data_IF_337352185963
#
_entry.id   IF_337352185963
#
_cell.length_a   1.000
_cell.length_b   1.000
_cell.length_c   1.000
_cell.angle_alpha   90.00
_cell.angle_beta   90.00
_cell.angle_gamma   90.00
#
_symmetry.space_group_name_H-M   'P 1'
#
loop_
_entity.id
_entity.type
_entity.pdbx_description
1 polymer ?
#
# COMPACT_ATOMS: atom_id res chain seq x y z
N UNK A 1 -21.69 -6.78 -10.48
CA UNK A 1 -21.35 -6.76 -9.49
C UNK A 1 -21.77 -5.68 -8.63
N UNK A 2 -22.14 -6.07 -7.19
CA UNK A 2 -22.89 -5.11 -6.23
C UNK A 2 -21.81 -4.41 -5.55
N UNK A 3 -21.73 -3.35 -4.53
CA UNK A 3 -20.83 -2.19 -4.09
C UNK A 3 -20.37 -3.14 -2.91
N UNK A 4 -19.47 -3.52 -2.68
CA UNK A 4 -18.82 -4.22 -1.45
C UNK A 4 -18.76 -3.46 0.22
N UNK A 5 -19.60 -4.29 1.27
CA UNK A 5 -19.51 -4.20 2.16
C UNK A 5 -17.67 -4.25 2.71
N UNK A 6 -17.37 -3.17 4.05
CA UNK A 6 -16.19 -3.72 4.49
C UNK A 6 -15.51 -5.13 4.45
N UNK A 7 -16.16 -6.26 5.11
CA UNK A 7 -15.62 -7.44 5.36
C UNK A 7 -16.07 -8.33 3.85
N UNK A 8 -16.63 -8.03 2.80
CA UNK A 8 -16.26 -8.37 1.57
C UNK A 8 -15.20 -7.85 1.05
N UNK A 9 -15.09 -6.41 1.19
CA UNK A 9 -13.55 -6.01 0.95
C UNK A 9 -12.29 -6.65 1.42
N UNK A 10 -12.03 -6.52 2.68
CA UNK A 10 -11.48 -7.49 2.89
C UNK A 10 -11.37 -8.97 2.73
N UNK A 11 -12.18 -9.29 2.52
CA UNK A 11 -12.40 -10.97 1.97
C UNK A 11 -11.76 -10.75 0.76
N UNK A 12 -12.43 -10.34 -0.48
CA UNK A 12 -12.18 -9.58 -1.67
C UNK A 12 -9.90 -9.19 -1.81
N UNK A 13 -9.49 -8.49 -0.84
CA UNK A 13 -8.15 -8.24 -0.55
C UNK A 13 -7.22 -9.92 -0.41
N UNK A 14 -7.57 -10.46 0.47
CA UNK A 14 -7.26 -11.79 0.59
C UNK A 14 -7.24 -12.82 -0.04
N UNK A 15 -8.47 -12.84 -0.76
CA UNK A 15 -8.39 -13.52 -1.67
C UNK A 15 -7.61 -13.57 -3.03
N UNK A 16 -7.72 -12.00 -3.33
CA UNK A 16 -6.51 -11.90 -4.12
C UNK A 16 -4.85 -12.00 -3.50
N UNK A 17 -4.45 -11.39 -2.31
CA UNK A 17 -3.10 -11.98 -1.77
C UNK A 17 -3.00 -13.41 -1.66
N UNK A 18 -3.68 -14.18 -1.71
CA UNK A 18 -4.00 -15.81 -1.98
C UNK A 18 -3.94 -16.45 -3.21
N UNK A 19 -4.24 -15.49 -4.20
CA UNK A 19 -3.98 -16.11 -5.13
C UNK A 19 -2.73 -15.91 -6.01
N UNK A 20 -1.93 -14.60 -5.80
CA UNK A 20 -0.93 -14.03 -6.18
C UNK A 20 0.59 -13.90 -4.85
N UNK A 21 0.16 -14.55 -4.20
CA UNK A 21 1.29 -14.67 -2.29
C UNK A 21 2.40 -14.61 -2.97
N UNK A 22 2.73 -15.39 -4.00
CA UNK A 22 4.18 -15.34 -4.48
C UNK A 22 4.70 -13.86 -4.79
N UNK A 23 4.07 -13.59 -5.48
CA UNK A 23 4.30 -12.21 -6.60
C UNK A 23 4.09 -11.18 -5.48
N UNK A 24 3.37 -10.61 -4.52
CA UNK A 24 2.83 -9.73 -3.47
C UNK A 24 3.70 -9.69 -2.53
N UNK A 25 3.55 -10.87 -1.55
CA UNK A 25 4.71 -11.52 -0.05
C UNK A 25 6.11 -11.22 0.07
N UNK A 26 6.84 -11.78 -1.40
CA UNK A 26 8.12 -11.48 -1.92
C UNK A 26 8.36 -10.02 -2.18
N UNK A 27 7.65 -9.69 -2.97
CA UNK A 27 7.86 -7.70 -3.35
C UNK A 27 7.97 -7.20 -2.51
N UNK A 28 6.91 -7.32 -1.29
CA UNK A 28 6.39 -6.60 0.07
C UNK A 28 8.01 -6.84 1.17
N UNK A 29 8.25 -8.21 0.86
CA UNK A 29 9.45 -8.47 1.82
C UNK A 29 10.70 -7.98 1.17
N UNK A 30 10.98 -8.07 0.17
CA UNK A 30 12.10 -7.15 -0.68
C UNK A 30 12.31 -5.47 -0.05
N UNK A 31 11.38 -5.42 -0.69
CA UNK A 31 10.46 -3.48 0.11
C UNK A 31 10.72 -3.38 1.46
N UNK A 32 10.78 -4.30 2.19
CA UNK A 32 10.46 -3.77 3.92
C UNK A 32 12.21 -4.30 3.86
N UNK A 33 12.68 -5.00 3.44
CA UNK A 33 14.35 -5.31 3.60
C UNK A 33 15.03 -3.96 2.87
N UNK A 34 14.32 -3.32 1.79
CA UNK A 34 14.85 -2.08 1.56
C UNK A 34 14.93 -1.30 2.07
N UNK A 35 14.07 -1.16 3.03
CA UNK A 35 13.27 0.22 3.37
C UNK A 35 13.99 0.24 5.38
N UNK A 36 14.04 -1.22 5.67
CA UNK A 36 14.94 -1.41 6.64
C UNK A 36 16.70 -0.96 6.78
N UNK A 37 17.08 -1.39 5.55
CA UNK A 37 18.59 -1.03 5.08
C UNK A 37 18.56 0.55 4.87
N UNK A 38 17.87 1.17 4.32
CA UNK A 38 18.01 2.93 4.00
C UNK A 38 17.54 3.75 5.19
N UNK A 39 16.73 3.12 5.93
CA UNK A 39 16.19 4.04 6.98
C UNK A 39 17.18 3.62 8.10
N UNK A 40 18.22 2.83 8.23
CA UNK A 40 18.94 1.86 9.39
C UNK A 40 19.56 3.12 9.53
N UNK A 41 20.81 4.29 8.59
CA UNK A 41 22.08 5.11 9.45
C UNK A 41 20.75 6.58 9.67
N UNK A 42 19.88 6.81 9.39
CA UNK A 42 18.83 7.50 10.08
C UNK A 42 18.45 7.12 11.21
N UNK A 43 18.20 6.28 11.30
CA UNK A 43 17.75 5.71 12.80
C UNK A 43 18.71 5.63 13.94
N UNK A 44 20.06 5.65 13.62
CA UNK A 44 21.65 5.35 14.10
C UNK A 44 21.58 6.93 14.36
N UNK A 45 21.35 7.06 13.33
CA UNK A 45 22.04 8.53 13.96
C UNK A 45 20.38 9.46 15.05
N UNK A 46 19.50 9.03 14.59
CA UNK A 46 18.57 9.44 15.76
C UNK A 46 18.77 8.85 16.84
N UNK A 47 19.73 8.10 17.15
CA UNK A 47 19.65 7.22 18.55
C UNK A 47 18.40 6.18 18.54
N UNK A 48 17.57 5.96 17.50
CA UNK A 48 16.56 5.16 17.51
C UNK A 48 16.88 3.41 17.30
N UNK A 49 17.89 3.25 17.28
CA UNK A 49 18.56 1.91 16.85
C UNK A 49 17.46 0.61 17.65
N UNK A 50 17.49 -0.33 16.43
CA UNK A 50 17.07 -1.62 17.07
C UNK A 50 17.55 -1.94 18.64
N UNK A 51 16.35 -2.23 19.40
CA UNK A 51 15.47 -3.22 18.62
C UNK A 51 13.79 -2.33 19.11
N UNK A 52 13.96 -1.19 19.73
CA UNK A 52 12.51 -0.65 20.08
C UNK A 52 12.13 0.38 19.39
N UNK A 53 12.98 1.23 18.83
CA UNK A 53 12.96 2.46 17.84
C UNK A 53 12.09 3.16 18.73
N UNK A 54 12.20 3.22 20.03
CA UNK A 54 11.46 4.08 20.79
C UNK A 54 12.31 5.53 21.11
N UNK A 55 11.67 6.65 21.22
CA UNK A 55 11.96 8.15 21.26
C UNK A 55 12.53 7.90 22.39
N UNK A 56 13.86 8.63 22.47
CA UNK A 56 14.53 9.57 23.58
C UNK A 56 13.95 10.93 23.52
N UNK A 57 13.61 11.08 25.03
CA UNK A 57 13.30 12.60 24.97
C UNK A 57 14.18 13.61 25.20
N UNK A 58 15.42 13.19 25.04
CA UNK A 58 16.70 14.31 24.46
C UNK A 58 16.90 14.18 23.09
N UNK A 59 16.28 13.53 21.99
CA UNK A 59 16.72 13.86 20.45
C UNK A 59 15.55 13.70 20.18
N UNK A 60 14.24 14.92 20.21
CA UNK A 60 12.99 14.68 19.87
C UNK A 60 13.07 14.95 18.46
N UNK A 61 13.65 15.82 17.95
CA UNK A 61 14.07 16.82 16.40
C UNK A 61 14.28 15.23 15.49
N UNK A 62 15.75 14.42 15.52
CA UNK A 62 15.73 13.85 14.86
C UNK A 62 15.16 12.47 14.52
N UNK A 63 14.74 12.02 16.14
CA UNK A 63 13.94 10.85 16.03
C UNK A 63 11.84 11.24 15.32
N UNK A 64 11.48 12.50 15.42
CA UNK A 64 10.92 12.47 14.88
C UNK A 64 11.05 12.77 13.39
N UNK A 65 12.01 13.28 12.73
CA UNK A 65 12.52 12.95 11.19
C UNK A 65 12.82 11.88 10.88
N UNK A 66 13.19 10.57 11.29
CA UNK A 66 13.41 9.02 11.29
C UNK A 66 11.93 8.78 11.50
N UNK A 67 11.20 9.08 12.06
CA UNK A 67 9.69 8.54 12.18
C UNK A 67 8.84 8.66 11.01
N UNK A 68 9.04 10.47 10.61
CA UNK A 68 8.45 11.10 8.97
C UNK A 68 8.74 10.17 8.24
N UNK A 69 9.94 10.12 8.02
CA UNK A 69 10.78 9.70 7.08
C UNK A 69 10.27 7.70 6.67
N UNK A 70 9.90 7.31 8.08
CA UNK A 70 9.05 6.06 8.40
C UNK A 70 7.60 5.69 7.20
N UNK A 71 7.61 7.13 7.97
CA UNK A 71 5.45 6.98 6.74
C UNK A 71 5.76 7.46 5.38
N UNK A 72 6.85 8.25 5.28
CA UNK A 72 7.23 9.02 3.26
C UNK A 72 7.40 7.04 2.99
N UNK A 73 7.93 6.58 3.44
CA UNK A 73 8.74 5.18 2.67
C UNK A 73 7.37 4.28 2.79
N UNK A 74 6.66 3.93 3.75
CA UNK A 74 5.94 2.79 3.90
C UNK A 74 4.67 3.33 2.94
N UNK A 75 4.77 5.11 2.77
CA UNK A 75 3.09 5.42 1.51
C UNK A 75 4.69 5.33 0.49
N UNK A 76 6.02 5.09 -0.25
CA UNK A 76 6.09 5.37 -1.62
C UNK A 76 5.80 3.03 -1.94
N UNK A 77 6.28 2.42 -0.35
CA UNK A 77 5.75 1.17 -0.79
C UNK A 77 4.66 0.58 -0.87
N UNK A 78 3.71 1.02 -0.20
CA UNK A 78 2.58 0.94 -0.63
C UNK A 78 2.16 1.43 -1.87
N UNK A 79 2.38 2.42 -2.69
CA UNK A 79 2.29 2.65 -3.93
C UNK A 79 2.92 2.08 -4.82
N UNK A 80 4.01 1.07 -4.64
CA UNK A 80 4.49 0.65 -5.82
C UNK A 80 3.54 -1.08 -5.47
N UNK A 81 3.57 -1.45 -4.28
CA UNK A 81 2.68 -2.52 -4.24
C UNK A 81 1.01 -2.41 -4.51
N UNK A 82 0.52 -1.40 -4.42
CA UNK A 82 -0.49 -0.81 -4.98
C UNK A 82 -0.68 -0.62 -6.26
N UNK A 83 0.36 -0.83 -7.05
CA UNK A 83 0.37 -0.60 -8.47
C UNK A 83 0.17 -2.29 -9.01
N UNK A 84 0.80 -3.44 -8.50
CA UNK A 84 1.38 -4.31 -8.58
C UNK A 84 0.11 -5.31 -8.22
N UNK A 85 -0.48 -5.00 -7.03
CA UNK A 85 -1.99 -5.39 -6.89
C UNK A 85 -3.01 -5.51 -7.99
N UNK A 86 -3.00 -3.68 -8.38
CA UNK A 86 -3.46 -3.64 -9.87
C UNK A 86 -3.39 -3.91 -10.65
N UNK A 87 -2.44 -4.59 -10.92
CA UNK A 87 -2.07 -5.19 -11.85
C UNK A 87 -2.94 -6.77 -11.95
N UNK A 88 -2.83 -7.28 -10.97
CA UNK A 88 -3.55 -8.38 -10.21
C UNK A 88 -4.45 -8.46 -10.14
N UNK A 89 -5.41 -7.56 -9.42
CA UNK A 89 -6.82 -7.09 -9.41
C UNK A 89 -7.77 -7.11 -10.78
N UNK A 90 -7.21 -7.04 -11.90
CA UNK A 90 -7.89 -6.93 -13.06
C UNK A 90 -8.25 -8.46 -13.56
N UNK A 91 -7.37 -8.90 -13.48
CA UNK A 91 -7.78 -10.55 -14.05
C UNK A 91 -8.57 -11.25 -12.52
N UNK A 92 -8.16 -10.84 -11.78
CA UNK A 92 -8.52 -11.91 -10.74
C UNK A 92 -9.94 -11.59 -10.24
N UNK A 93 -10.62 -10.17 -10.92
CA UNK A 93 -11.96 -10.08 -10.96
C UNK A 93 -12.72 -10.37 -12.27
N UNK A 94 -11.87 -10.63 -12.92
CA UNK A 94 -12.59 -11.30 -14.70
C UNK A 94 -12.47 -12.66 -14.49
N UNK A 95 -11.87 -13.36 -13.23
CA UNK A 95 -11.75 -14.86 -13.20
C UNK A 95 -10.58 -15.61 -13.96
N UNK A 96 -10.01 -14.66 -14.69
CA UNK A 96 -8.76 -14.90 -15.54
C UNK A 96 -7.65 -15.05 -14.93
N UNK A 97 -7.12 -16.77 -14.96
CA UNK A 97 -5.71 -17.11 -14.46
C UNK A 97 -4.62 -16.07 -15.15
N UNK A 98 -4.10 -15.17 -14.58
CA UNK A 98 -2.93 -14.27 -15.10
C UNK A 98 -1.62 -15.03 -14.22
N UNK A 99 -0.69 -16.06 -15.26
CA UNK A 99 0.34 -15.81 -14.07
C UNK A 99 1.65 -15.06 -13.52
N UNK A 100 2.40 -15.18 -12.53
CA UNK A 100 2.55 -13.93 -11.89
C UNK A 100 3.48 -13.66 -12.97
N UNK A 101 4.34 -14.26 -13.38
CA UNK A 101 5.49 -13.94 -14.50
C UNK A 101 4.95 -12.44 -15.60
N UNK A 102 3.57 -12.97 -15.89
CA UNK A 102 2.53 -11.82 -16.86
C UNK A 102 2.44 -10.83 -16.40
N UNK A 103 1.87 -11.37 -14.95
CA UNK A 103 1.57 -9.77 -14.13
C UNK A 103 3.18 -8.98 -13.59
N UNK A 104 4.08 -9.51 -13.75
CA UNK A 104 5.10 -8.52 -13.24
C UNK A 104 5.95 -8.35 -14.25
N UNK A 105 5.82 -8.37 -15.50
CA UNK A 105 6.56 -8.18 -16.84
C UNK A 105 5.46 -6.82 -16.97
N UNK A 106 4.43 -7.08 -17.06
CA UNK A 106 3.22 -6.21 -17.29
C UNK A 106 3.14 -4.54 -15.90
N UNK A 107 3.96 -5.33 -14.81
CA UNK A 107 4.49 -4.16 -13.44
C UNK A 107 5.74 -3.20 -13.60
N UNK A 108 6.44 -4.19 -13.85
CA UNK A 108 8.06 -3.79 -14.68
C UNK A 108 7.53 -2.45 -15.84
N UNK A 109 7.28 -2.83 -16.49
CA UNK A 109 6.88 -2.04 -18.10
C UNK A 109 6.55 -0.38 -17.27
N UNK A 110 5.20 -0.98 -16.60
CA UNK A 110 4.73 0.52 -15.56
C UNK A 110 6.06 1.12 -14.68
N UNK A 111 7.10 0.56 -14.32
CA UNK A 111 7.33 0.59 -12.80
C UNK A 111 8.38 2.10 -13.19
N UNK A 112 8.93 2.65 -14.08
CA UNK A 112 9.19 3.80 -14.38
C UNK A 112 8.09 4.92 -13.50
N UNK A 113 6.81 5.09 -14.07
CA UNK A 113 5.73 5.34 -13.89
C UNK A 113 5.22 5.52 -12.49
N UNK A 114 5.25 3.76 -11.99
CA UNK A 114 5.05 3.72 -10.54
C UNK A 114 6.21 4.47 -9.49
N UNK A 115 7.36 4.43 -9.72
CA UNK A 115 8.38 5.07 -9.34
C UNK A 115 8.06 6.66 -9.41
N UNK A 116 7.75 7.10 -9.77
CA UNK A 116 7.23 8.29 -10.62
C UNK A 116 5.79 8.99 -8.99
N UNK A 117 5.54 7.90 -9.28
CA UNK A 117 3.58 8.41 -8.13
C UNK A 117 4.48 7.65 -6.70
N UNK A 118 5.20 7.01 -7.02
CA UNK A 118 6.18 6.70 -4.95
C UNK A 118 6.64 7.72 -4.56
N UNK A 119 7.90 8.38 -5.27
CA UNK A 119 8.65 9.49 -5.73
C UNK A 119 7.92 10.45 -4.92
N UNK A 120 6.68 10.64 -5.51
CA UNK A 120 5.71 12.07 -5.46
C UNK A 120 4.34 11.72 -4.32
N UNK A 121 4.30 10.75 -4.19
CA UNK A 121 3.56 10.08 -2.68
C UNK A 121 4.51 10.48 -1.89
N UNK A 122 5.92 9.64 -1.57
CA UNK A 122 6.60 10.42 -0.32
C UNK A 122 7.33 11.91 -0.23
N UNK A 123 7.04 12.51 -1.11
CA UNK A 123 7.50 13.73 -1.28
C UNK A 123 6.66 14.86 -0.62
N UNK A 124 5.24 14.22 -0.64
CA UNK A 124 4.04 15.02 -0.33
C UNK A 124 3.62 14.36 1.20
N UNK A 125 4.07 13.11 1.42
CA UNK A 125 3.75 12.31 2.75
C UNK A 125 4.86 12.95 4.05
N UNK A 126 5.56 13.22 3.70
CA UNK A 126 7.34 13.26 4.16
C UNK A 126 6.72 14.72 4.98
N UNK A 127 6.44 16.18 4.19
CA UNK A 127 6.74 17.43 4.85
C UNK A 127 4.69 17.46 5.45
N UNK A 128 4.01 16.32 5.12
CA UNK A 128 2.90 16.19 5.48
C UNK A 128 2.98 15.91 7.50
N UNK A 129 3.92 14.99 7.34
CA UNK A 129 4.12 14.37 8.46
C UNK A 129 4.75 15.12 9.74
N UNK A 130 5.91 15.72 9.04
CA UNK A 130 6.61 16.63 9.92
C UNK A 130 6.09 17.84 10.27
N UNK A 131 5.13 18.61 9.45
CA UNK A 131 4.37 19.59 10.14
C UNK A 131 3.28 19.29 11.19
N UNK A 132 2.38 18.31 10.88
CA UNK A 132 1.13 18.15 11.77
C UNK A 132 1.27 16.74 10.99
N UNK A 133 1.19 15.39 12.36
CA UNK A 133 0.45 14.12 12.11
C UNK A 133 -1.13 14.40 11.03
N UNK A 134 -1.63 15.19 11.46
CA UNK A 134 -3.53 15.20 11.06
C UNK A 134 -3.41 15.46 9.43
N UNK A 135 -2.23 16.98 8.97
CA UNK A 135 -2.62 16.71 7.28
C UNK A 135 -2.21 15.16 6.42
N UNK A 136 -1.22 14.64 7.68
CA UNK A 136 -0.87 13.43 6.61
C UNK A 136 -1.59 12.38 6.27
N UNK A 137 -2.92 12.01 7.67
CA UNK A 137 -3.83 11.07 8.22
C UNK A 137 -4.78 11.36 6.84
N UNK A 138 -5.11 12.57 6.32
CA UNK A 138 -5.90 13.25 5.01
C UNK A 138 -5.32 12.69 3.43
N UNK A 139 -3.95 13.59 3.87
CA UNK A 139 -3.37 13.00 2.46
C UNK A 139 -2.81 11.74 2.10
N UNK A 140 -2.27 10.60 2.84
CA UNK A 140 -2.32 9.02 2.99
C UNK A 140 -3.73 8.59 2.39
N UNK A 141 -4.91 8.97 2.40
CA UNK A 141 -6.08 8.31 2.03
C UNK A 141 -6.41 8.97 0.65
N UNK A 142 -6.13 10.16 0.37
CA UNK A 142 -6.30 10.89 -0.76
C UNK A 142 -5.17 10.55 -2.21
N UNK A 143 -3.70 10.24 -1.79
CA UNK A 143 -2.92 9.99 -2.99
C UNK A 143 -3.20 7.96 -2.67
N UNK A 144 -3.56 7.85 -1.67
CA UNK A 144 -3.60 5.99 -1.96
C UNK A 144 -3.78 5.55 -3.18
N UNK A 145 -4.88 5.82 -3.85
CA UNK A 145 -5.24 4.96 -4.93
C UNK A 145 -4.51 5.44 -6.73
N UNK A 146 -3.71 6.44 -6.39
CA UNK A 146 -2.77 6.61 -7.42
C UNK A 146 -2.61 5.71 -8.46
N UNK A 147 -1.83 4.66 -7.23
CA UNK A 147 -1.01 3.64 -8.16
C UNK A 147 -1.64 2.37 -8.69
N UNK A 148 -3.05 2.45 -8.12
CA UNK A 148 -3.99 1.28 -8.80
C UNK A 148 -4.66 2.06 -10.02
N UNK A 149 -4.70 3.40 -9.59
CA UNK A 149 -5.05 3.89 -11.12
C UNK A 149 -4.35 4.14 -12.33
N UNK A 150 -3.00 4.34 -12.06
CA UNK A 150 -1.98 4.23 -12.76
C UNK A 150 -2.33 3.07 -13.95
N UNK A 151 -2.01 2.06 -13.26
CA UNK A 151 -2.26 0.82 -14.02
C UNK A 151 -3.30 0.19 -14.83
N UNK A 152 -4.57 0.27 -13.45
CA UNK A 152 -5.55 -0.28 -13.83
C UNK A 152 -6.22 1.02 -15.76
N UNK A 153 -6.11 1.84 -15.15
CA UNK A 153 -6.92 2.78 -16.58
C UNK A 153 -5.69 3.40 -17.34
N UNK A 154 -4.07 2.81 -16.97
CA UNK A 154 -3.20 3.01 -18.32
C UNK A 154 -2.83 4.76 -18.72
N UNK A 155 -2.97 5.32 -17.45
CA UNK A 155 -2.89 6.88 -17.57
C UNK A 155 -1.37 6.89 -16.95
N UNK A 156 -1.20 8.40 -17.17
CA UNK A 156 0.41 8.90 -16.82
C UNK A 156 -0.16 9.67 -15.03
N UNK A 157 1.48 9.65 -14.46
CA UNK A 157 1.13 9.57 -13.26
C UNK A 157 0.88 11.21 -12.72
N UNK A 158 0.85 11.85 -13.41
CA UNK A 158 0.12 12.99 -13.01
C UNK A 158 -1.30 13.07 -12.77
N UNK A 159 -2.12 12.62 -14.20
CA UNK A 159 -3.31 11.96 -13.71
C UNK A 159 -3.96 11.04 -12.88
N UNK A 160 -2.84 10.03 -13.04
CA UNK A 160 -3.25 9.00 -11.63
C UNK A 160 -3.92 9.54 -10.70
N UNK A 161 -2.75 10.58 -10.10
CA UNK A 161 -2.69 11.51 -8.85
C UNK A 161 -4.16 12.12 -8.89
N UNK A 162 -4.19 12.83 -9.82
CA UNK A 162 -5.96 13.80 -10.29
C UNK A 162 -7.05 12.68 -9.76
N UNK A 163 -7.18 11.78 -10.43
CA UNK A 163 -7.92 10.80 -10.70
C UNK A 163 -7.89 10.85 -8.53
N UNK A 164 -6.87 9.96 -7.93
CA UNK A 164 -6.74 9.32 -6.82
C UNK A 164 -7.62 10.53 -6.30
N UNK A 165 -7.37 11.75 -6.30
CA UNK A 165 -8.27 12.90 -5.42
C UNK A 165 -9.33 13.60 -5.98
N UNK A 166 -9.99 12.92 -7.14
CA UNK A 166 -10.98 13.33 -7.54
C UNK A 166 -11.90 11.71 -6.63
N UNK A 167 -11.56 10.72 -6.88
CA UNK A 167 -12.23 9.67 -6.56
C UNK A 167 -12.39 9.61 -5.12
N UNK A 168 -11.19 9.99 -4.24
CA UNK A 168 -11.15 10.46 -2.65
C UNK A 168 -12.37 10.97 -2.23
N UNK A 169 -12.71 12.11 -2.85
CA UNK A 169 -13.62 13.22 -2.50
C UNK A 169 -15.15 13.14 -2.59
N UNK A 170 -15.07 12.17 -3.44
CA UNK A 170 -17.11 11.87 -3.51
C UNK A 170 -17.58 11.29 -2.53
N UNK A 171 -16.73 10.62 -1.45
CA UNK A 171 -17.44 9.94 -0.78
C UNK A 171 -16.43 9.42 0.39
N UNK A 172 -15.05 9.96 0.92
CA UNK A 172 -14.15 9.74 2.29
C UNK A 172 -14.26 8.92 2.53
N UNK A 173 -15.23 7.51 2.15
CA UNK A 173 -14.86 5.71 2.68
C UNK A 173 -13.77 5.33 2.14
N UNK A 174 -13.45 5.61 0.88
CA UNK A 174 -12.29 4.90 0.51
C UNK A 174 -10.83 5.43 1.52
N UNK A 175 -10.89 7.21 1.54
CA UNK A 175 -9.85 7.35 2.74
C UNK A 175 -10.44 6.65 3.98
N UNK A 176 -11.22 6.88 4.41
CA UNK A 176 -11.69 6.38 5.54
C UNK A 176 -11.03 4.37 5.74
N UNK A 177 -11.52 3.41 5.12
CA UNK A 177 -11.35 2.43 4.46
C UNK A 177 -9.67 2.12 5.03
N UNK A 178 -9.10 2.91 4.17
CA UNK A 178 -7.80 2.60 3.80
C UNK A 178 -7.17 3.01 5.07
N UNK A 179 -7.57 4.34 6.19
CA UNK A 179 -6.80 4.60 7.33
C UNK A 179 -7.34 3.80 8.30
N UNK A 180 -8.59 3.12 8.58
CA UNK A 180 -8.69 2.01 9.09
C UNK A 180 -7.99 0.79 9.09
N UNK A 181 -7.91 0.19 7.55
CA UNK A 181 -6.41 -0.20 7.55
C UNK A 181 -5.54 -0.51 7.97
N UNK A 182 -5.24 0.95 7.65
CA UNK A 182 -3.70 1.39 8.64
C UNK A 182 -3.39 1.52 9.81
N UNK A 183 -4.45 2.16 10.08
CA UNK A 183 -4.43 2.00 11.96
C UNK A 183 -4.84 0.82 12.98
N UNK A 184 -5.56 -0.51 11.89
CA UNK A 184 -5.44 -1.39 12.69
C UNK A 184 -4.10 -2.17 12.58
N UNK A 185 -3.50 -2.20 11.12
CA UNK A 185 -2.45 -2.68 11.13
C UNK A 185 -1.44 -1.92 12.24
N UNK A 186 -1.41 -0.44 12.34
CA UNK A 186 -0.22 0.07 13.06
C UNK A 186 -0.40 -0.77 14.89
N UNK A 187 -1.54 -0.56 15.24
CA UNK A 187 -1.81 -1.21 16.33
C UNK A 187 -1.38 -2.48 16.22
N UNK A 188 -1.32 -3.47 15.69
CA UNK A 188 -0.83 -5.27 15.32
C UNK A 188 0.51 -4.55 15.42
N UNK A 189 1.55 -4.14 14.70
CA UNK A 189 2.57 -3.78 14.78
C UNK A 189 2.83 -3.67 15.96
N UNK A 190 2.21 -2.56 17.20
CA UNK A 190 2.86 -2.21 18.13
C UNK A 190 2.73 -3.39 19.36
N UNK A 191 1.85 -4.02 19.11
CA UNK A 191 1.65 -5.35 19.94
C UNK A 191 2.29 -6.05 19.97
N UNK A 192 2.60 -6.96 18.51
CA UNK A 192 3.62 -7.81 17.68
C UNK A 192 4.78 -7.59 18.26
N UNK A 193 5.65 -5.89 17.79
CA UNK A 193 7.09 -5.85 18.50
C UNK A 193 7.27 -5.64 19.66
N UNK A 194 6.36 -5.02 20.46
CA UNK A 194 6.19 -5.11 21.97
C UNK A 194 6.41 -6.36 22.54
N UNK A 195 5.30 -6.89 22.25
CA UNK A 195 5.38 -8.46 22.82
C UNK A 195 6.56 -9.30 22.12
N UNK A 196 6.44 -9.59 21.02
CA UNK A 196 8.38 -10.34 20.81
C UNK A 196 9.59 -9.53 21.20
N UNK A 197 9.33 -8.44 21.35
CA UNK A 197 10.84 -7.83 22.68
C UNK A 197 10.79 -8.11 23.63
N UNK A 198 10.12 -8.67 24.08
CA UNK A 198 9.59 -8.99 25.63
C UNK A 198 10.08 -10.26 25.57
N UNK A 199 9.57 -10.97 25.10
CA UNK A 199 9.80 -12.43 24.28
C UNK A 199 11.13 -13.07 24.23
N UNK A 200 11.52 -11.91 23.09
CA UNK A 200 12.99 -12.20 23.05
C UNK A 200 13.99 -11.90 23.70
N UNK A 201 13.92 -11.26 24.38
CA UNK A 201 14.53 -10.22 25.82
C UNK A 201 15.19 -11.48 26.86
N UNK A 202 13.76 -12.25 27.09
CA UNK A 202 13.92 -13.55 28.16
C UNK A 202 15.30 -14.87 27.43
N UNK A 203 15.10 -14.82 25.93
CA UNK A 203 15.82 -16.20 25.28
C UNK A 203 17.24 -15.44 24.62
N UNK A 204 17.38 -14.18 24.72
CA UNK A 204 18.34 -13.63 23.99
C UNK A 204 18.96 -12.83 24.83
N UNK A 205 20.00 -12.49 25.06
CA UNK A 205 20.61 -10.96 25.47
C UNK A 205 20.58 -9.79 24.82
N UNK A 206 19.69 -9.10 24.90
CA UNK A 206 19.84 -7.54 24.30
C UNK A 206 21.39 -7.40 24.08
N UNK A 207 21.11 -6.07 23.14
CA UNK A 207 22.58 -5.55 22.80
C UNK A 207 23.40 -6.96 21.75
N UNK A 208 22.95 -8.02 21.45
CA UNK A 208 23.51 -8.77 20.73
C UNK A 208 23.21 -9.19 19.21
N UNK A 209 24.49 -9.39 18.56
CA UNK A 209 24.23 -8.88 16.87
C UNK A 209 22.98 -10.13 16.91
N UNK A 210 22.85 -11.43 17.41
CA UNK A 210 21.69 -12.14 17.43
C UNK A 210 20.39 -12.16 17.45
N UNK A 211 20.57 -10.78 18.43
CA UNK A 211 19.28 -10.31 18.60
C UNK A 211 18.64 -9.01 17.95
N UNK A 212 19.44 -7.94 17.85
CA UNK A 212 19.54 -7.09 16.45
C UNK A 212 19.16 -8.09 15.23
N UNK A 213 19.19 -9.09 14.65
CA UNK A 213 19.43 -9.73 13.41
C UNK A 213 17.87 -10.39 13.18
N UNK A 214 17.48 -10.79 14.54
CA UNK A 214 15.99 -11.62 14.97
C UNK A 214 14.73 -10.19 14.76
N UNK A 215 15.08 -9.64 15.55
CA UNK A 215 14.95 -8.24 15.41
C UNK A 215 14.25 -8.06 14.17
N UNK A 216 15.23 -7.40 13.23
CA UNK A 216 15.04 -6.98 11.98
C UNK A 216 14.16 -7.89 11.51
N UNK A 217 14.72 -9.52 11.18
CA UNK A 217 13.73 -10.12 10.88
C UNK A 217 12.45 -10.29 10.85
N UNK A 218 11.97 -10.02 12.18
CA UNK A 218 10.68 -10.13 12.69
C UNK A 218 9.80 -9.07 11.89
N UNK A 219 10.82 -7.57 12.07
CA UNK A 219 10.03 -6.63 11.88
C UNK A 219 9.80 -6.39 9.86
N UNK A 220 10.53 -7.14 9.27
CA UNK A 220 10.77 -7.48 7.88
C UNK A 220 9.93 -8.03 7.50
N UNK A 221 9.42 -9.44 7.75
CA UNK A 221 8.43 -10.64 7.83
C UNK A 221 7.14 -9.76 8.32
N UNK A 222 6.89 -8.99 9.33
CA UNK A 222 5.81 -7.96 10.11
C UNK A 222 5.69 -7.34 8.65
N UNK A 223 6.10 -6.30 8.31
CA UNK A 223 6.11 -5.57 7.37
C UNK A 223 5.74 -5.65 6.15
N UNK A 224 6.16 -7.16 5.62
CA UNK A 224 5.59 -7.82 4.20
C UNK A 224 4.70 -8.41 4.10
N UNK A 225 3.85 -8.84 5.59
CA UNK A 225 2.79 -9.30 5.24
C UNK A 225 1.48 -8.05 5.03
N UNK A 226 2.18 -6.93 5.89
CA UNK A 226 0.99 -5.87 6.12
C UNK A 226 1.45 -4.83 5.05
N UNK A 227 2.00 -4.83 4.06
CA UNK A 227 2.36 -3.92 2.81
C UNK A 227 1.68 -4.86 1.40
N UNK A 228 1.62 -5.83 1.68
CA UNK A 228 1.27 -7.14 0.67
C UNK A 228 0.08 -7.13 0.54
N UNK A 229 -0.72 -6.58 2.45
CA UNK A 229 -2.28 -6.92 2.61
C UNK A 229 -2.80 -5.36 1.94
N UNK A 230 -2.67 -3.94 2.72
CA UNK A 230 -2.73 -3.02 2.41
C UNK A 230 -2.89 -2.67 1.11
N UNK A 231 -1.84 -2.95 0.21
CA UNK A 231 -1.78 -3.13 -1.47
C UNK A 231 -2.77 -3.82 -1.45
N UNK A 232 -3.51 -4.56 -1.41
CA UNK A 232 -4.37 -5.12 -2.30
C UNK A 232 -5.86 -4.80 -1.82
N UNK A 233 -5.72 -4.33 -0.41
CA UNK A 233 -6.64 -3.29 -0.07
C UNK A 233 -7.12 -1.92 -1.07
N UNK A 234 -6.27 -1.73 -1.48
CA UNK A 234 -5.73 -0.50 -2.42
C UNK A 234 -6.74 -0.54 -3.70
N UNK A 235 -5.67 -1.91 -4.37
CA UNK A 235 -6.33 -1.89 -5.78
C UNK A 235 -7.87 -2.64 -5.70
N UNK A 236 -8.66 -3.52 -5.01
CA UNK A 236 -9.52 -3.84 -4.71
C UNK A 236 -10.37 -2.07 -4.16
N UNK A 237 -10.48 -1.65 -3.40
CA UNK A 237 -11.12 -0.46 -2.84
C UNK A 237 -10.90 0.55 -4.06
N UNK A 238 -10.27 0.73 -5.05
CA UNK A 238 -9.90 1.37 -6.17
C UNK A 238 -11.69 1.13 -7.10
N UNK A 239 -11.40 -0.45 -7.17
CA UNK A 239 -12.31 -1.11 -8.12
C UNK A 239 -13.58 -0.77 -7.25
N UNK A 240 -13.75 -0.86 -6.61
CA UNK A 240 -15.34 -0.76 -5.60
C UNK A 240 -15.71 0.68 -5.48
N UNK A 241 -14.50 1.97 -5.58
CA UNK A 241 -14.96 3.40 -5.80
C UNK A 241 -15.18 3.89 -7.38
N UNK A 242 -14.68 2.99 -7.86
CA UNK A 242 -15.01 2.80 -9.85
C UNK A 242 -16.53 2.47 -10.10
N UNK A 243 -16.77 1.12 -9.08
CA UNK A 243 -18.38 0.58 -9.67
C UNK A 243 -19.42 1.50 -8.79
N UNK A 244 -18.73 2.08 -7.89
CA UNK A 244 -19.57 2.98 -6.86
C UNK A 244 -20.20 4.20 -7.68
N UNK A 245 -18.53 5.05 -8.03
CA UNK A 245 -18.93 6.53 -8.66
C UNK A 245 -19.28 6.49 -10.09
N UNK A 246 -19.08 5.41 -11.02
CA UNK A 246 -18.74 5.82 -12.19
C UNK A 246 -19.52 4.30 -12.89
N UNK A 247 -19.73 3.36 -12.08
CA UNK A 247 -21.07 2.61 -12.53
C UNK A 247 -20.27 1.56 -13.19
N UNK A 248 -18.97 1.02 -12.73
CA UNK A 248 -17.86 0.18 -13.97
C UNK A 248 -19.06 -1.05 -13.88
N UNK A 249 -19.25 -1.42 -12.81
CA UNK A 249 -20.29 -2.94 -12.47
C UNK A 249 -21.14 -2.84 -13.64
N UNK A 250 -21.81 -2.41 -14.63
CA UNK A 250 -22.59 -1.92 -15.39
C UNK A 250 -21.93 -1.96 -16.49
N UNK A 251 -20.85 -1.18 -16.60
CA UNK A 251 -20.41 -1.05 -18.40
C UNK A 251 -20.17 -2.67 -18.61
N UNK A 252 -19.39 -3.11 -17.34
CA UNK A 252 -18.53 -4.37 -17.68
C UNK A 252 -19.98 -5.55 -17.39
N UNK A 253 -20.84 -5.53 -17.14
CA UNK A 253 -21.94 -6.28 -17.72
C UNK A 253 -22.55 -6.27 -18.93
N UNK A 254 -22.46 -5.21 -19.21
CA UNK A 254 -23.19 -4.48 -21.12
C UNK A 254 -21.87 -5.48 -21.88
N UNK A 255 -21.02 -4.68 -21.34
CA UNK A 255 -19.75 -5.60 -22.48
C UNK A 255 -19.67 -6.86 -22.34
N UNK A 256 -19.87 -7.75 -21.52
CA UNK A 256 -20.36 -9.23 -21.41
C UNK A 256 -21.64 -9.51 -22.12
N UNK A 257 -22.80 -8.95 -21.68
CA UNK A 257 -24.07 -9.23 -22.67
C UNK A 257 -23.93 -8.98 -23.80
N UNK A 258 -22.91 -8.29 -24.73
CA UNK A 258 -22.06 -8.33 -25.95
C UNK A 258 -21.30 -8.99 -26.59
N UNK A 259 -20.83 -9.87 -25.47
CA UNK A 259 -19.78 -10.95 -25.76
C UNK A 259 -18.47 -10.25 -26.25
N UNK A 260 -18.10 -8.75 -25.81
CA UNK A 260 -16.76 -8.29 -26.52
C UNK A 260 -15.93 -8.63 -25.03
N UNK A 261 -14.56 -9.12 -25.39
CA UNK A 261 -13.09 -8.48 -24.32
C UNK A 261 -13.50 -7.56 -23.27
N UNK A 262 -13.36 -7.83 -22.11
CA UNK A 262 -13.38 -6.75 -21.08
C UNK A 262 -12.04 -5.95 -20.99
N UNK A 263 -12.22 -4.63 -21.40
CA UNK A 263 -11.26 -3.92 -21.02
C UNK A 263 -11.67 -2.85 -19.68
N UNK A 264 -10.78 -3.00 -19.03
CA UNK A 264 -11.17 -1.64 -17.15
C UNK A 264 -10.37 -0.77 -18.18
N UNK A 265 -9.61 -0.32 -19.12
CA UNK A 265 -9.24 1.03 -19.15
C UNK A 265 -10.18 1.92 -20.13
N UNK A 266 -10.66 0.96 -21.06
CA UNK A 266 -11.55 1.41 -21.91
C UNK A 266 -12.70 1.49 -21.33
N UNK A 267 -13.60 1.49 -20.70
CA UNK A 267 -14.42 1.47 -19.62
C UNK A 267 -14.85 2.59 -18.87
N UNK A 268 -13.32 3.29 -18.83
CA UNK A 268 -13.42 4.80 -18.49
C UNK A 268 -13.75 6.04 -19.11
N UNK A 269 -13.79 5.80 -20.55
CA UNK A 269 -14.23 6.58 -21.43
C UNK A 269 -15.55 6.69 -22.03
N UNK A 270 -16.43 6.11 -21.05
CA UNK A 270 -18.03 6.29 -21.35
C UNK A 270 -18.60 7.10 -20.28
N UNK A 271 -18.08 7.33 -19.37
CA UNK A 271 -18.06 8.41 -18.20
C UNK A 271 -18.09 9.89 -18.51
N UNK A 272 -16.81 9.71 -19.51
CA UNK A 272 -16.36 11.55 -19.76
C UNK A 272 -17.23 11.89 -21.02
N UNK A 273 -17.83 11.89 -21.34
CA UNK A 273 -18.77 12.15 -22.83
C UNK A 273 -20.44 12.52 -22.13
N UNK A 274 -20.71 12.69 -20.97
CA UNK A 274 -21.81 13.65 -20.53
C UNK A 274 -21.15 14.84 -19.48
#
# INVERSE_FOLDING_TARGET
MRPLTFGELLDAAVSLLRVQWPLLLVSAAVLAMCEQAVLYPLRAWAGTDPPLHLPGFDRIGPTWLAFCAGLASEGAILALLGGLAGVAAGPGLLGQPAGWRHLLRQAVRRLPALLVVAAVTAAILLPAALFLMLPWLFLFGLVGLAAPALVVDRIGPARALGRSFRLASVGLRGAAVRLGGYCSWAAIRLVLGSTAYGLLQVAVRPGTIVFTLLMLSLWVLVDAVAYATLACIDAVLYLETRMRVEGLDIAIGRIRRLGRPVDLAGSAILGAAR
#
